data_IF_364415015128
#
_entry.id   IF_364415015128
#
_cell.length_a   1.000
_cell.length_b   1.000
_cell.length_c   1.000
_cell.angle_alpha   90.00
_cell.angle_beta   90.00
_cell.angle_gamma   90.00
#
_symmetry.space_group_name_H-M   'P 1'
#
loop_
_entity.id
_entity.type
_entity.pdbx_description
1 polymer ?
#
# COMPACT_ATOMS: atom_id res chain seq x y z
N UNK A 1 33.86 -5.91 -10.95
CA UNK A 1 33.83 -4.83 -10.39
C UNK A 1 32.36 -4.27 -10.52
N UNK A 2 32.42 -4.65 -8.77
CA UNK A 2 30.72 -3.93 -8.51
C UNK A 2 30.76 -2.40 -8.31
N UNK A 3 29.30 -2.00 -9.34
CA UNK A 3 29.15 -1.10 -9.35
C UNK A 3 28.92 0.05 -7.59
N UNK A 4 29.86 0.66 -7.02
CA UNK A 4 29.20 1.31 -5.99
C UNK A 4 27.90 2.53 -6.17
N UNK A 5 26.70 1.56 -6.25
CA UNK A 5 25.64 2.30 -5.74
C UNK A 5 25.70 3.29 -5.10
N UNK A 6 25.08 4.92 -5.89
CA UNK A 6 25.69 6.19 -5.29
C UNK A 6 24.55 6.39 -4.45
N UNK A 7 24.92 5.82 -3.22
CA UNK A 7 24.32 6.21 -1.65
C UNK A 7 23.76 7.96 -1.95
N UNK A 8 21.93 8.24 -2.00
CA UNK A 8 22.40 9.35 -1.55
C UNK A 8 22.17 10.22 -0.51
N UNK A 9 22.34 11.54 -0.31
CA UNK A 9 23.12 12.31 0.30
C UNK A 9 22.08 12.19 1.88
N UNK A 10 22.69 11.92 2.70
CA UNK A 10 21.82 11.96 3.98
C UNK A 10 20.59 12.56 4.21
N UNK A 11 21.08 13.77 3.69
CA UNK A 11 19.84 14.98 3.91
C UNK A 11 18.24 14.04 3.01
N UNK A 12 18.68 13.79 1.80
CA UNK A 12 17.49 12.94 1.52
C UNK A 12 16.89 11.27 1.71
N UNK A 13 17.63 11.00 2.82
CA UNK A 13 17.22 9.69 3.45
C UNK A 13 15.97 10.35 4.43
N UNK A 14 14.83 9.06 3.88
CA UNK A 14 13.98 9.37 4.69
C UNK A 14 13.88 8.40 6.51
N UNK A 15 13.68 9.07 7.55
CA UNK A 15 13.66 8.05 8.59
C UNK A 15 12.64 6.99 8.56
N UNK A 16 13.28 6.28 9.20
CA UNK A 16 11.71 4.64 9.05
C UNK A 16 12.05 4.58 10.94
N UNK A 17 10.61 4.98 11.21
CA UNK A 17 10.35 5.04 12.95
C UNK A 17 9.77 3.59 13.01
N UNK A 18 10.45 2.65 13.70
CA UNK A 18 9.84 1.73 14.41
C UNK A 18 9.10 2.10 15.62
N UNK A 19 7.47 1.29 15.35
CA UNK A 19 7.06 1.84 16.95
C UNK A 19 6.79 0.40 17.82
N UNK A 20 7.01 -1.05 16.82
CA UNK A 20 6.57 -1.79 17.72
C UNK A 20 8.04 -2.14 18.45
N UNK A 21 7.38 -2.51 19.98
CA UNK A 21 8.54 -2.89 20.98
C UNK A 21 9.15 -4.28 20.34
N UNK A 22 7.73 -5.38 19.76
CA UNK A 22 8.64 -6.72 19.49
C UNK A 22 9.86 -6.73 18.77
N UNK A 23 9.63 -5.51 17.23
CA UNK A 23 10.44 -5.13 16.36
C UNK A 23 12.02 -4.71 17.19
N UNK A 24 11.34 -3.58 17.82
CA UNK A 24 12.88 -2.86 18.84
C UNK A 24 13.83 -4.34 19.32
N UNK A 25 12.80 -5.07 19.90
CA UNK A 25 13.86 -6.23 21.12
C UNK A 25 14.29 -6.86 19.66
N UNK A 26 13.79 -7.60 18.85
CA UNK A 26 14.47 -8.45 17.69
C UNK A 26 15.26 -7.97 17.16
N UNK A 27 15.41 -6.43 16.59
CA UNK A 27 16.63 -5.67 16.09
C UNK A 27 18.03 -5.80 17.09
N UNK A 28 17.58 -5.28 18.12
CA UNK A 28 18.72 -5.44 18.99
C UNK A 28 19.40 -6.58 19.63
N UNK A 29 18.58 -8.01 19.04
CA UNK A 29 19.49 -9.58 19.38
C UNK A 29 20.20 -9.34 17.97
N UNK A 30 19.76 -8.99 16.72
CA UNK A 30 20.04 -9.16 15.45
C UNK A 30 21.56 -8.04 15.68
N UNK A 31 21.73 -7.25 16.34
CA UNK A 31 22.55 -6.74 16.15
C UNK A 31 23.95 -6.56 17.29
N UNK A 32 23.69 -7.84 17.94
CA UNK A 32 24.71 -8.25 18.83
C UNK A 32 26.24 -8.75 18.63
N UNK A 33 26.25 -8.98 17.15
CA UNK A 33 27.11 -9.39 16.28
C UNK A 33 28.45 -8.04 15.69
N UNK A 34 27.66 -6.72 15.37
CA UNK A 34 28.15 -5.72 15.52
C UNK A 34 27.56 -5.04 13.89
N UNK A 35 26.60 -6.15 13.57
CA UNK A 35 25.98 -5.15 12.39
C UNK A 35 25.44 -4.29 12.60
N UNK A 36 25.22 -3.40 11.89
CA UNK A 36 24.40 -2.08 11.60
C UNK A 36 22.61 -2.45 11.51
N UNK A 37 21.62 -1.74 11.93
CA UNK A 37 20.61 -1.47 12.15
C UNK A 37 20.34 -1.58 9.93
N UNK A 38 20.87 -0.78 9.56
CA UNK A 38 20.35 -0.82 8.07
C UNK A 38 20.72 -1.88 7.05
N UNK A 39 21.76 -2.54 7.51
CA UNK A 39 22.51 -3.92 6.97
C UNK A 39 21.78 -5.04 7.41
N UNK A 40 20.75 -4.98 8.72
CA UNK A 40 19.54 -5.63 9.06
C UNK A 40 18.73 -6.03 8.61
N UNK A 41 18.30 -4.85 7.95
CA UNK A 41 16.52 -4.23 7.72
C UNK A 41 16.59 -4.87 6.06
N UNK A 42 18.11 -4.79 5.42
CA UNK A 42 18.19 -4.76 3.70
C UNK A 42 18.11 -5.73 3.89
N UNK A 43 19.07 -7.12 4.70
CA UNK A 43 19.13 -8.33 4.49
C UNK A 43 17.83 -9.15 4.40
N UNK A 44 17.17 -8.43 5.50
CA UNK A 44 15.66 -8.78 5.83
C UNK A 44 14.88 -8.64 4.90
N UNK A 45 14.42 -7.25 4.00
CA UNK A 45 13.47 -6.69 3.03
C UNK A 45 14.28 -7.68 2.02
N UNK A 46 15.69 -8.07 1.71
CA UNK A 46 16.01 -8.71 0.53
C UNK A 46 15.56 -10.28 0.37
N UNK A 47 15.12 -10.87 1.47
CA UNK A 47 14.72 -12.46 1.68
C UNK A 47 12.95 -12.53 1.94
N UNK A 48 12.32 -11.24 1.96
CA UNK A 48 10.81 -11.39 1.79
C UNK A 48 10.64 -11.42 0.30
N UNK A 49 9.39 -12.51 -0.40
CA UNK A 49 9.40 -12.61 -1.19
C UNK A 49 8.54 -11.35 -1.47
N UNK A 50 8.61 -10.14 -2.89
CA UNK A 50 8.06 -9.16 -3.32
C UNK A 50 6.45 -10.16 -3.41
N UNK A 51 5.29 -9.04 -3.52
CA UNK A 51 4.08 -9.92 -4.05
C UNK A 51 3.77 -9.71 -5.49
N UNK A 52 3.87 -11.00 -6.42
CA UNK A 52 3.56 -10.44 -7.55
C UNK A 52 2.72 -9.49 -8.09
N UNK A 53 3.68 -8.82 -9.44
CA UNK A 53 3.36 -7.54 -9.79
C UNK A 53 1.66 -8.18 -10.60
N UNK A 54 0.84 -7.62 -9.81
CA UNK A 54 -0.51 -8.13 -10.63
C UNK A 54 -0.50 -7.52 -12.06
N UNK A 55 -0.72 -8.20 -13.03
CA UNK A 55 -0.89 -7.86 -14.48
C UNK A 55 -1.92 -7.04 -14.82
N UNK A 56 -1.47 -5.46 -14.46
CA UNK A 56 -2.65 -4.40 -14.96
C UNK A 56 -3.96 -4.76 -15.96
N UNK A 57 -3.58 -5.47 -16.86
CA UNK A 57 -4.71 -5.70 -17.76
C UNK A 57 -5.42 -7.01 -17.22
N UNK A 58 -4.62 -8.32 -16.29
CA UNK A 58 -5.58 -8.84 -15.86
C UNK A 58 -6.42 -8.19 -14.83
N UNK A 59 -5.51 -7.26 -13.88
CA UNK A 59 -6.91 -6.70 -13.09
C UNK A 59 -7.71 -6.21 -13.49
N UNK A 60 -7.57 -5.13 -14.31
CA UNK A 60 -8.99 -5.00 -15.38
C UNK A 60 -9.88 -5.28 -15.76
N UNK A 61 -9.26 -6.64 -16.37
CA UNK A 61 -9.92 -7.61 -17.34
C UNK A 61 -11.24 -8.11 -15.40
N UNK A 62 -10.61 -8.26 -14.60
CA UNK A 62 -11.26 -8.79 -13.48
C UNK A 62 -12.42 -7.73 -13.05
N UNK A 63 -11.91 -6.32 -12.94
CA UNK A 63 -12.72 -5.62 -12.71
C UNK A 63 -13.99 -5.25 -14.01
N UNK A 64 -13.33 -5.16 -14.97
CA UNK A 64 -14.50 -4.95 -15.78
C UNK A 64 -15.20 -6.76 -15.94
N UNK A 65 -15.17 -7.96 -15.34
CA UNK A 65 -15.84 -8.46 -15.90
C UNK A 65 -16.93 -8.70 -14.38
N UNK A 66 -16.23 -8.18 -13.44
CA UNK A 66 -17.22 -7.86 -11.99
C UNK A 66 -18.56 -6.78 -12.17
N UNK A 67 -17.87 -5.65 -13.06
CA UNK A 67 -18.69 -4.70 -13.52
C UNK A 67 -19.91 -5.43 -14.34
N UNK A 68 -19.82 -5.84 -15.35
CA UNK A 68 -20.42 -6.87 -16.68
C UNK A 68 -21.61 -7.67 -15.68
N UNK A 69 -21.00 -8.09 -14.91
CA UNK A 69 -22.30 -8.90 -13.79
C UNK A 69 -23.43 -8.17 -13.16
N UNK A 70 -22.87 -6.29 -13.05
CA UNK A 70 -23.92 -6.08 -12.27
C UNK A 70 -25.26 -5.51 -13.14
N UNK A 71 -26.37 -6.27 -13.11
CA UNK A 71 -27.16 -5.83 -13.97
C UNK A 71 -27.31 -4.08 -13.97
N UNK A 72 -27.49 -3.59 -15.64
CA UNK A 72 -27.78 -1.65 -15.76
C UNK A 72 -29.02 -1.89 -15.16
N UNK A 73 -28.95 -0.69 -13.95
CA UNK A 73 -30.21 -0.37 -12.87
C UNK A 73 -30.76 -0.80 -11.55
N UNK A 74 -29.71 -1.96 -11.64
CA UNK A 74 -30.11 -2.91 -10.48
C UNK A 74 -29.75 -1.30 -9.25
N UNK A 75 -29.31 -0.30 -9.38
CA UNK A 75 -28.98 0.91 -8.22
C UNK A 75 -29.39 1.83 -8.68
N UNK A 76 -30.23 2.91 -8.00
CA UNK A 76 -30.56 4.47 -8.49
C UNK A 76 -29.23 4.85 -8.78
N UNK A 77 -28.98 6.17 -9.95
CA UNK A 77 -28.66 6.67 -9.89
C UNK A 77 -28.40 7.70 -8.49
N UNK A 78 -27.33 8.15 -9.02
CA UNK A 78 -26.89 9.88 -7.92
C UNK A 78 -28.21 10.83 -7.81
N UNK A 79 -28.70 10.97 -8.91
CA UNK A 79 -30.13 12.04 -9.02
C UNK A 79 -31.03 11.31 -8.60
N UNK A 80 -31.32 9.93 -8.79
CA UNK A 80 -32.31 9.12 -7.97
C UNK A 80 -32.35 9.17 -6.67
N UNK A 81 -31.17 9.18 -6.11
CA UNK A 81 -30.28 9.37 -4.48
C UNK A 81 -30.98 10.28 -3.62
N UNK A 82 -30.41 11.32 -4.55
CA UNK A 82 -30.55 12.49 -4.45
C UNK A 82 -31.93 13.18 -4.14
N UNK A 83 -32.91 12.98 -5.25
CA UNK A 83 -34.26 13.13 -5.24
C UNK A 83 -35.18 12.19 -4.27
N UNK A 84 -34.56 11.10 -3.64
CA UNK A 84 -35.14 10.58 -2.79
C UNK A 84 -34.49 11.10 -1.17
N UNK A 85 -33.56 11.26 -0.90
CA UNK A 85 -33.36 11.83 0.20
C UNK A 85 -33.22 13.39 0.38
N UNK A 86 -33.46 14.33 -0.53
CA UNK A 86 -33.02 15.80 -0.83
C UNK A 86 -34.48 16.41 -1.25
N UNK A 87 -34.87 17.41 -0.44
CA UNK A 87 -35.83 18.25 -1.14
C UNK A 87 -35.26 19.33 -2.16
N UNK A 88 -36.28 20.43 -2.71
CA UNK A 88 -36.12 21.16 -3.87
C UNK A 88 -34.22 22.15 -3.25
N UNK A 89 -34.60 22.35 -1.63
CA UNK A 89 -33.61 23.53 -1.32
C UNK A 89 -32.44 22.47 -0.26
N UNK A 90 -32.50 21.39 -1.37
CA UNK A 90 -31.35 20.44 -0.11
C UNK A 90 -31.32 20.01 1.44
N UNK A 91 -32.25 20.45 1.82
CA UNK A 91 -32.86 19.79 3.07
C UNK A 91 -33.42 18.22 2.65
N UNK A 92 -32.69 17.37 4.22
CA UNK A 92 -33.26 16.16 4.12
C UNK A 92 -34.52 16.10 3.72
N UNK A 93 -35.55 15.18 3.48
CA UNK A 93 -37.20 15.22 3.49
C UNK A 93 -37.46 14.53 4.61
#
# INVERSE_FOLDING_TARGET
MATAAQQPPRRKQRAITIRSDHALKRLELLARDGRSQVEIIEEALDRMPLPAERDREAFLADIRAIQARVPKGTFPSMAEIDAELWDEDGLPR
#
